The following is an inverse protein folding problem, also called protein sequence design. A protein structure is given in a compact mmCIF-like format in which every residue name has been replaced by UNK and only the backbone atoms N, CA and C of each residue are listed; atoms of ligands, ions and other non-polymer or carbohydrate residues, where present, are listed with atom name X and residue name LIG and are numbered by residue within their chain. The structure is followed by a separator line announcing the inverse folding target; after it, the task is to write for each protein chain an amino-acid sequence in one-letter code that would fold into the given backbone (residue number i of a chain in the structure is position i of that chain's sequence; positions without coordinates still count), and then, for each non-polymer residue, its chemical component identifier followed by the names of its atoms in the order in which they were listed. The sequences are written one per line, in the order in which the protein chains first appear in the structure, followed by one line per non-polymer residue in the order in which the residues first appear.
data_IF_228967215139
#
_entry.id   IF_228967215139
#
_cell.length_a   1.000
_cell.length_b   1.000
_cell.length_c   1.000
_cell.angle_alpha   90.00
_cell.angle_beta   90.00
_cell.angle_gamma   90.00
#
_symmetry.space_group_name_H-M   'P 1'
#
loop_
_entity.id
_entity.type
_entity.pdbx_description
1 polymer ?
#
# COMPACT_ATOMS: atom_id res chain seq x y z
N UNK A 1 34.77 -17.81 58.24
CA UNK A 1 33.61 -16.55 58.54
C UNK A 1 33.18 -15.93 56.48
N UNK A 2 34.05 -16.71 56.05
CA UNK A 2 34.15 -15.42 54.55
C UNK A 2 32.91 -16.01 53.57
N UNK A 3 32.38 -18.15 53.98
CA UNK A 3 31.37 -18.33 53.49
C UNK A 3 30.30 -17.54 53.09
N UNK A 4 29.53 -17.03 54.63
CA UNK A 4 28.13 -16.24 54.97
C UNK A 4 28.38 -14.94 53.85
N UNK A 5 29.38 -14.54 53.76
CA UNK A 5 29.73 -13.06 52.65
C UNK A 5 29.54 -13.24 51.41
N UNK A 6 30.18 -13.98 51.10
CA UNK A 6 29.65 -14.32 49.48
C UNK A 6 28.25 -14.61 48.77
N UNK A 7 27.53 -15.53 50.00
CA UNK A 7 26.59 -16.03 49.80
C UNK A 7 25.18 -15.12 49.77
N UNK A 8 25.83 -13.94 50.69
CA UNK A 8 24.93 -12.81 50.86
C UNK A 8 25.05 -11.77 49.59
N UNK A 9 26.34 -11.92 48.79
CA UNK A 9 26.75 -11.31 47.79
C UNK A 9 25.93 -11.71 46.63
N UNK A 10 26.12 -12.85 46.33
CA UNK A 10 25.26 -13.79 45.44
C UNK A 10 23.28 -13.54 45.37
N UNK A 11 23.17 -13.85 46.56
CA UNK A 11 21.50 -13.64 47.00
C UNK A 11 21.43 -12.15 46.70
N UNK A 12 22.17 -11.18 46.35
CA UNK A 12 22.10 -9.68 46.05
C UNK A 12 21.82 -9.75 44.93
N UNK A 13 23.27 -9.77 44.29
CA UNK A 13 22.97 -10.29 42.73
C UNK A 13 21.96 -10.82 41.90
N UNK A 14 21.57 -11.98 42.31
CA UNK A 14 20.39 -12.72 42.03
C UNK A 14 19.27 -11.80 41.93
N UNK A 15 18.92 -10.83 43.35
CA UNK A 15 17.87 -9.82 43.22
C UNK A 15 17.76 -8.60 42.82
N UNK A 16 19.44 -8.17 42.64
CA UNK A 16 18.94 -7.12 41.12
C UNK A 16 19.34 -7.44 40.08
N UNK A 17 19.68 -8.90 39.69
CA UNK A 17 19.80 -9.08 38.74
C UNK A 17 18.33 -9.90 38.01
N UNK A 18 17.59 -10.18 38.28
CA UNK A 18 16.34 -10.16 38.66
C UNK A 18 15.26 -8.99 38.30
N UNK A 19 15.52 -7.99 38.68
CA UNK A 19 15.20 -6.44 38.83
C UNK A 19 15.16 -6.13 37.40
N UNK A 20 16.41 -6.24 36.95
CA UNK A 20 16.97 -5.48 35.58
C UNK A 20 16.52 -6.51 34.69
N UNK A 21 16.10 -7.71 34.85
CA UNK A 21 15.21 -7.91 33.78
C UNK A 21 14.03 -7.52 33.54
N UNK A 22 12.89 -7.75 34.87
CA UNK A 22 11.85 -7.21 34.55
C UNK A 22 11.71 -5.76 34.32
N UNK A 23 12.60 -5.01 34.32
CA UNK A 23 12.72 -3.44 33.86
C UNK A 23 12.84 -3.95 32.15
N UNK A 24 14.36 -4.69 32.11
CA UNK A 24 13.59 -4.76 30.68
C UNK A 24 12.87 -5.14 29.61
N UNK A 25 11.99 -6.23 30.42
CA UNK A 25 10.63 -6.68 29.77
C UNK A 25 9.79 -5.81 29.74
N UNK A 26 9.36 -4.78 31.13
CA UNK A 26 8.59 -3.37 30.86
C UNK A 26 9.24 -2.69 29.53
N UNK A 27 10.88 -2.45 29.13
CA UNK A 27 10.55 -1.84 28.55
C UNK A 27 10.36 -2.25 27.08
N UNK A 28 10.77 -3.30 27.20
CA UNK A 28 10.28 -3.79 25.57
C UNK A 28 9.20 -4.17 25.38
N UNK A 29 8.15 -4.12 26.31
CA UNK A 29 6.86 -4.00 26.04
C UNK A 29 6.35 -2.79 25.96
N UNK A 30 6.61 -1.43 26.74
CA UNK A 30 6.42 -0.08 26.20
C UNK A 30 6.81 -0.35 24.66
N UNK A 31 7.69 -0.33 24.71
CA UNK A 31 8.24 0.17 23.04
C UNK A 31 7.64 -0.52 21.88
N UNK A 32 7.34 -2.02 22.27
CA UNK A 32 6.51 -2.72 21.12
C UNK A 32 4.87 -1.84 21.61
N UNK A 33 4.32 -1.41 22.40
CA UNK A 33 3.26 -0.71 22.26
C UNK A 33 2.90 0.45 21.81
N UNK A 34 4.35 1.40 21.90
CA UNK A 34 4.81 2.67 21.67
C UNK A 34 4.89 2.50 20.20
N UNK A 35 5.45 1.20 19.25
CA UNK A 35 5.48 1.37 17.97
C UNK A 35 3.98 0.28 17.67
N UNK A 36 3.37 -0.35 18.47
CA UNK A 36 1.96 -0.50 17.48
C UNK A 36 1.29 0.61 17.41
N UNK A 37 0.96 1.26 18.46
CA UNK A 37 0.37 2.66 18.49
C UNK A 37 0.55 3.68 16.59
N UNK A 38 2.18 4.16 17.11
CA UNK A 38 2.10 4.57 15.82
C UNK A 38 2.58 3.61 14.61
N UNK A 39 2.09 2.66 14.47
CA UNK A 39 2.30 1.50 13.20
C UNK A 39 0.97 1.98 12.99
N UNK A 40 -0.21 1.59 13.75
CA UNK A 40 -1.42 1.92 13.86
C UNK A 40 -1.77 3.13 13.42
N UNK A 41 -1.76 4.25 13.68
CA UNK A 41 -2.04 5.89 13.27
C UNK A 41 -1.34 5.93 11.68
N UNK A 42 0.28 5.54 11.48
CA UNK A 42 0.39 5.58 10.32
C UNK A 42 -0.45 4.36 9.46
N UNK A 43 -1.12 3.19 9.53
CA UNK A 43 -1.76 2.38 8.96
C UNK A 43 -3.18 3.18 8.28
N UNK A 44 -3.53 4.02 9.04
CA UNK A 44 -4.82 4.88 9.57
C UNK A 44 -4.73 5.74 8.68
N UNK A 45 -3.11 6.95 9.10
CA UNK A 45 -3.18 7.65 7.53
C UNK A 45 -2.96 7.14 6.16
N UNK A 46 -2.28 6.03 6.25
CA UNK A 46 -2.19 5.60 5.14
C UNK A 46 -3.22 4.91 4.27
N UNK A 47 -4.32 4.87 4.84
CA UNK A 47 -5.87 4.39 4.15
C UNK A 47 -6.60 6.06 4.24
N UNK A 48 -6.68 6.69 5.03
CA UNK A 48 -6.27 7.67 4.24
C UNK A 48 -5.94 8.81 3.29
N UNK A 49 -4.90 8.08 3.25
CA UNK A 49 -4.11 9.02 2.06
C UNK A 49 -4.60 8.36 0.88
N UNK A 50 -4.91 7.06 0.72
CA UNK A 50 -5.48 6.44 -0.50
C UNK A 50 -6.78 6.49 -0.97
N UNK A 51 -8.32 7.07 0.47
CA UNK A 51 -9.26 7.60 0.08
C UNK A 51 -8.93 8.88 -0.24
N UNK A 52 -8.27 9.28 0.03
CA UNK A 52 -7.73 10.84 -0.26
C UNK A 52 -6.99 11.45 -1.59
N UNK A 53 -6.37 9.96 -1.93
CA UNK A 53 -5.67 10.35 -3.82
C UNK A 53 -6.97 9.69 -4.20
N UNK A 54 -7.43 8.75 -4.22
CA UNK A 54 -9.00 8.33 -4.89
C UNK A 54 -9.70 9.54 -5.21
N UNK A 55 -9.97 10.39 -3.74
CA UNK A 55 -10.81 11.37 -3.93
C UNK A 55 -10.22 12.80 -5.18
N UNK A 56 -8.81 12.82 -4.47
CA UNK A 56 -8.02 13.99 -5.35
C UNK A 56 -8.03 13.94 -6.93
N UNK A 57 -7.70 12.61 -7.22
CA UNK A 57 -7.61 12.45 -8.62
C UNK A 57 -9.05 12.72 -9.30
N UNK A 58 -10.10 12.89 -8.31
CA UNK A 58 -11.17 13.47 -8.96
C UNK A 58 -11.65 14.74 -8.62
N UNK A 59 -10.83 15.50 -8.22
CA UNK A 59 -10.84 17.09 -8.23
C UNK A 59 -11.26 17.79 -9.05
N UNK A 60 -10.39 17.66 -10.12
CA UNK A 60 -10.02 18.73 -11.64
C UNK A 60 -10.45 17.71 -12.69
N UNK A 61 -11.82 18.04 -12.96
CA UNK A 61 -12.80 17.72 -13.99
C UNK A 61 -12.09 17.03 -15.39
N UNK A 62 -11.04 18.18 -15.58
CA UNK A 62 -10.14 17.96 -16.87
C UNK A 62 -9.42 17.15 -16.89
N UNK A 63 -8.69 16.62 -15.82
CA UNK A 63 -7.52 15.67 -15.22
C UNK A 63 -8.90 14.61 -15.13
N UNK A 64 -9.85 14.59 -14.69
CA UNK A 64 -10.24 13.40 -14.81
C UNK A 64 -10.79 12.53 -16.47
N UNK A 65 -10.97 14.03 -17.27
CA UNK A 65 -11.76 13.07 -18.27
C UNK A 65 -10.31 12.76 -19.09
N UNK A 66 -9.04 13.07 -18.84
CA UNK A 66 -8.08 12.38 -19.62
C UNK A 66 -7.79 11.23 -18.74
N UNK A 67 -7.90 11.31 -17.79
CA UNK A 67 -7.83 9.63 -16.90
C UNK A 67 -8.58 8.47 -17.64
N UNK A 68 -9.62 9.29 -17.61
CA UNK A 68 -10.90 8.28 -18.46
C UNK A 68 -10.70 7.87 -19.61
N UNK A 69 -10.19 8.84 -20.34
CA UNK A 69 -9.84 8.33 -22.08
C UNK A 69 -8.98 7.46 -22.26
N UNK A 70 -7.55 8.14 -20.94
CA UNK A 70 -6.49 7.16 -20.78
C UNK A 70 -6.64 5.80 -20.71
N UNK A 71 -7.95 5.64 -19.70
CA UNK A 71 -8.01 4.21 -19.47
C UNK A 71 -8.59 3.84 -20.57
N UNK A 72 -9.52 3.96 -21.33
CA UNK A 72 -9.78 3.44 -22.77
C UNK A 72 -8.82 3.46 -23.77
N UNK A 73 -8.24 4.62 -24.11
CA UNK A 73 -7.53 4.34 -25.33
C UNK A 73 -6.29 5.66 -24.96
N UNK A 74 -5.26 5.22 -24.33
CA UNK A 74 -3.92 5.56 -24.50
C UNK A 74 -3.34 6.41 -25.61
N UNK A 75 -3.50 5.79 -26.78
CA UNK A 75 -3.06 6.40 -27.80
C UNK A 75 -3.67 8.18 -28.81
N UNK A 76 -5.15 7.96 -28.55
CA UNK A 76 -5.60 9.32 -28.28
C UNK A 76 -5.39 9.96 -27.69
N UNK A 77 -4.82 10.00 -26.82
CA UNK A 77 -4.09 11.21 -26.01
C UNK A 77 -3.17 12.20 -26.56
N UNK A 78 -3.24 13.36 -26.37
CA UNK A 78 -1.86 13.93 -26.75
C UNK A 78 -0.51 13.91 -26.00
N UNK A 79 0.27 14.56 -26.08
CA UNK A 79 1.79 14.04 -25.85
C UNK A 79 1.71 14.86 -24.49
N UNK A 80 1.34 15.62 -23.79
CA UNK A 80 1.00 16.42 -22.48
C UNK A 80 0.08 15.81 -21.71
N UNK A 81 -1.47 15.33 -21.86
CA UNK A 81 -2.03 14.38 -21.33
C UNK A 81 -1.49 12.53 -21.34
N UNK A 82 -0.59 12.49 -21.88
CA UNK A 82 -0.10 11.10 -21.93
C UNK A 82 1.00 11.22 -20.59
N UNK A 83 2.06 12.21 -20.47
CA UNK A 83 2.66 12.30 -19.66
C UNK A 83 1.65 12.30 -18.26
N UNK A 84 0.39 13.08 -18.58
CA UNK A 84 -0.05 13.07 -17.32
C UNK A 84 -0.63 11.74 -16.63
N UNK A 85 -1.17 11.01 -17.28
CA UNK A 85 -1.95 9.57 -17.66
C UNK A 85 -0.66 8.87 -16.97
N UNK A 86 0.41 8.78 -17.96
CA UNK A 86 1.79 8.06 -16.92
C UNK A 86 1.90 8.41 -15.71
N UNK A 87 2.06 9.72 -15.50
CA UNK A 87 2.60 9.79 -13.69
C UNK A 87 0.80 9.26 -13.15
N UNK A 88 0.18 9.89 -13.40
CA UNK A 88 -1.39 8.78 -12.86
C UNK A 88 -1.27 7.34 -12.49
N UNK A 89 -0.69 6.71 -13.56
CA UNK A 89 -0.43 5.04 -13.45
C UNK A 89 0.13 4.92 -12.18
N UNK A 90 1.49 5.19 -12.79
CA UNK A 90 2.85 5.57 -11.53
C UNK A 90 2.45 5.59 -10.46
N UNK A 91 1.95 6.62 -10.53
CA UNK A 91 1.39 7.27 -8.87
C UNK A 91 0.56 6.28 -7.73
N UNK A 92 -0.51 5.46 -8.98
CA UNK A 92 -1.30 4.67 -7.99
C UNK A 92 -0.50 3.88 -7.80
N UNK A 93 0.42 2.39 -8.60
CA UNK A 93 0.87 1.63 -8.71
C UNK A 93 1.43 1.53 -7.37
N UNK A 94 2.45 3.21 -6.96
CA UNK A 94 3.29 3.10 -5.95
C UNK A 94 2.51 3.08 -4.34
N UNK A 95 1.34 3.57 -4.76
CA UNK A 95 0.48 3.64 -3.33
C UNK A 95 0.31 2.03 -3.41
N UNK A 96 -0.14 1.21 -4.33
CA UNK A 96 -0.73 0.01 -4.08
C UNK A 96 0.96 -0.89 -3.34
N UNK A 97 1.72 -0.77 -4.15
CA UNK A 97 3.42 -1.29 -3.65
C UNK A 97 3.56 -0.98 -1.98
N UNK A 98 2.61 0.26 -1.71
CA UNK A 98 2.83 0.60 -0.18
C UNK A 98 1.89 -0.43 0.26
N UNK A 99 0.43 -0.34 0.04
CA UNK A 99 -0.50 -0.95 0.62
C UNK A 99 -0.15 -2.64 1.20
N UNK A 100 0.23 -3.12 -0.06
CA UNK A 100 1.40 -4.60 -0.30
C UNK A 100 1.48 -5.00 1.15
N UNK A 101 2.88 -3.95 0.84
CA UNK A 101 4.33 -4.12 2.10
C UNK A 101 3.59 -4.13 3.40
N UNK A 102 2.68 -3.34 3.53
CA UNK A 102 1.67 -2.99 5.07
C UNK A 102 0.91 -4.21 5.36
N UNK A 103 0.44 -4.70 3.96
CA UNK A 103 -0.66 -5.78 4.46
C UNK A 103 0.54 -7.01 4.29
N UNK A 104 1.36 -7.14 4.19
CA UNK A 104 2.35 -8.11 4.56
C UNK A 104 3.35 -8.17 5.65
N UNK A 105 3.25 -6.50 6.01
CA UNK A 105 3.73 -6.65 7.88
C UNK A 105 2.60 -6.73 8.82
N UNK A 106 1.35 -6.86 8.71
CA UNK A 106 0.08 -6.64 9.82
C UNK A 106 -0.39 -5.77 9.82
N UNK A 107 -0.15 -4.78 8.95
CA UNK A 107 -0.56 -3.31 9.34
C UNK A 107 -1.47 -2.92 8.57
N UNK A 108 -2.20 -3.80 7.55
CA UNK A 108 -3.22 -3.64 6.50
C UNK A 108 -4.06 -4.60 7.05
N UNK A 109 -5.76 -4.44 7.60
CA UNK A 109 -6.43 -5.13 7.53
C UNK A 109 -6.70 -6.43 5.83
N UNK A 110 -7.29 -7.18 5.94
CA UNK A 110 -7.14 -7.87 4.92
C UNK A 110 -8.32 -7.65 3.80
N UNK A 111 -9.45 -7.17 4.61
CA UNK A 111 -11.01 -7.06 4.09
C UNK A 111 -10.14 -5.16 3.21
N UNK A 112 -9.61 -4.52 3.44
CA UNK A 112 -9.37 -3.13 3.09
C UNK A 112 -7.69 -3.50 1.88
N UNK A 113 -6.90 -4.50 1.90
CA UNK A 113 -6.58 -4.71 1.14
C UNK A 113 -6.69 -5.49 0.23
N UNK A 114 -7.66 -6.34 0.12
CA UNK A 114 -8.21 -6.75 -0.84
C UNK A 114 -9.48 -5.89 -2.18
N UNK A 115 -10.07 -4.82 -1.28
CA UNK A 115 -10.80 -4.07 -1.83
C UNK A 115 -9.89 -2.94 -2.77
N UNK A 116 -8.76 -2.75 -2.29
CA UNK A 116 -7.09 -1.98 -2.94
C UNK A 116 -6.59 -2.94 -3.68
N UNK A 117 -6.61 -3.86 -3.58
CA UNK A 117 -6.55 -4.80 -5.02
C UNK A 117 -7.03 -5.15 -6.15
N UNK A 118 -8.39 -4.96 -5.59
CA UNK A 118 -9.47 -5.51 -6.37
C UNK A 118 -9.43 -3.52 -7.52
N UNK A 119 -9.06 -2.70 -6.92
CA UNK A 119 -9.36 -1.24 -7.04
C UNK A 119 -8.24 -1.31 -8.39
N UNK A 120 -7.01 -1.62 -7.95
CA UNK A 120 -5.90 -1.31 -8.87
C UNK A 120 -5.87 -2.85 -10.15
N UNK A 121 -6.57 -3.73 -9.49
CA UNK A 121 -6.71 -4.77 -11.07
C UNK A 121 -8.00 -4.08 -12.18
N UNK A 122 -8.59 -3.21 -11.62
CA UNK A 122 -9.58 -2.81 -12.36
C UNK A 122 -9.00 -1.70 -13.21
N UNK A 123 -8.09 -0.74 -12.53
CA UNK A 123 -7.00 0.09 -13.38
C UNK A 123 -6.29 -0.49 -14.53
N UNK A 124 -5.66 -1.48 -14.05
CA UNK A 124 -4.51 -2.46 -15.02
C UNK A 124 -5.45 -2.52 -15.68
N UNK A 125 -6.44 -3.67 -15.72
CA UNK A 125 -7.21 -4.55 -16.40
C UNK A 125 -7.94 -3.40 -17.95
N UNK A 126 -7.81 -2.44 -17.52
CA UNK A 126 -8.21 -1.00 -18.44
C UNK A 126 -7.14 -1.23 -19.66
N UNK A 127 -7.61 -1.27 -21.46
CA UNK A 127 -6.91 -1.26 -21.83
C UNK A 127 -5.65 -0.12 -22.34
N UNK A 128 -6.10 1.02 -22.27
CA UNK A 128 -4.68 2.43 -21.89
C UNK A 128 -3.90 2.20 -20.83
N UNK A 129 -4.71 1.43 -19.85
CA UNK A 129 -3.38 1.28 -18.67
C UNK A 129 -2.23 0.09 -18.92
N UNK A 130 -3.17 -1.34 -19.16
CA UNK A 130 -2.38 -2.23 -19.73
C UNK A 130 -1.23 -2.05 -21.09
N UNK A 131 -1.73 -1.19 -21.73
CA UNK A 131 -1.11 -0.61 -22.95
C UNK A 131 0.21 -0.07 -22.81
N UNK A 132 0.21 1.27 -21.48
CA UNK A 132 1.08 1.80 -21.04
C UNK A 132 2.28 0.97 -20.53
N UNK A 133 1.83 0.16 -18.91
CA UNK A 133 2.67 -0.76 -18.42
C UNK A 133 3.33 -1.41 -19.36
N UNK A 134 2.65 -1.90 -20.53
CA UNK A 134 3.75 -3.21 -21.60
C UNK A 134 4.59 -2.48 -22.19
N UNK A 135 4.30 -1.12 -22.77
CA UNK A 135 5.55 -0.25 -23.56
C UNK A 135 6.79 0.15 -22.11
N UNK A 136 6.27 0.48 -21.18
CA UNK A 136 7.08 0.99 -19.96
C UNK A 136 7.83 -0.65 -19.33
N UNK A 137 7.47 -1.96 -19.38
CA UNK A 137 7.66 -3.03 -18.46
C UNK A 137 9.21 -2.60 -18.20
N UNK A 138 9.89 -3.12 -19.16
CA UNK A 138 10.97 -3.61 -18.74
C UNK A 138 11.81 -2.11 -17.89
N UNK A 139 11.38 -1.13 -17.51
CA UNK A 139 11.98 -0.05 -16.80
C UNK A 139 10.90 -0.07 -15.27
N UNK A 140 10.50 -0.76 -15.26
CA UNK A 140 9.36 -1.18 -14.41
C UNK A 140 10.09 -1.91 -12.93
N UNK A 141 10.00 -1.97 -12.04
CA UNK A 141 10.73 -2.52 -10.86
C UNK A 141 10.08 -4.06 -10.76
N UNK A 142 11.13 -4.84 -10.28
CA UNK A 142 10.31 -6.57 -10.55
C UNK A 142 9.16 -6.85 -9.82
N UNK A 143 9.36 -5.83 -8.17
CA UNK A 143 7.72 -6.42 -7.72
C UNK A 143 6.68 -5.48 -8.36
N UNK A 144 6.65 -4.50 -9.13
CA UNK A 144 5.79 -3.82 -10.06
C UNK A 144 5.31 -4.77 -10.78
N UNK A 145 6.12 -5.51 -12.12
CA UNK A 145 6.19 -6.01 -12.62
C UNK A 145 5.24 -7.75 -12.33
N UNK A 146 6.13 -7.91 -11.22
CA UNK A 146 4.83 -9.34 -10.54
C UNK A 146 3.56 -9.01 -10.08
N UNK A 147 3.18 -7.66 -9.32
CA UNK A 147 2.36 -7.54 -9.10
C UNK A 147 0.90 -7.14 -10.55
N UNK A 148 2.05 -6.78 -11.44
CA UNK A 148 0.66 -6.54 -12.73
C UNK A 148 0.12 -8.29 -13.36
N UNK A 149 1.55 -8.93 -13.06
CA UNK A 149 1.30 -10.19 -13.68
C UNK A 149 0.26 -10.62 -12.72
N UNK A 150 0.39 -10.27 -11.45
CA UNK A 150 -0.48 -11.49 -10.66
C UNK A 150 -2.23 -10.85 -10.11
N UNK A 151 -2.64 -9.45 -10.67
CA UNK A 151 -3.75 -8.65 -10.62
C UNK A 151 -4.21 -9.26 -12.02
N UNK A 152 -3.61 -9.06 -13.09
CA UNK A 152 -4.39 -9.57 -14.94
C UNK A 152 -4.63 -11.30 -14.37
N UNK A 153 -3.86 -11.93 -13.53
CA UNK A 153 -4.66 -12.98 -14.03
C UNK A 153 -5.70 -13.60 -12.56
N UNK A 154 -5.28 -12.69 -11.79
CA UNK A 154 -6.45 -13.38 -10.60
C UNK A 154 -7.42 -12.35 -11.04
N UNK A 155 -7.91 -11.09 -11.32
CA UNK A 155 -9.06 -10.15 -11.27
C UNK A 155 -9.66 -10.51 -12.81
N UNK A 156 -9.11 -11.38 -13.69
CA UNK A 156 -9.32 -11.22 -15.39
C UNK A 156 -11.11 -11.34 -15.52
N UNK A 157 -11.56 -11.85 -14.43
CA UNK A 157 -12.89 -11.93 -14.65
C UNK A 157 -13.56 -10.63 -14.35
N UNK A 158 -13.05 -9.66 -13.52
CA UNK A 158 -13.27 -8.08 -13.33
C UNK A 158 -13.84 -7.14 -14.24
N UNK A 159 -14.74 -6.89 -14.50
CA UNK A 159 -14.96 -5.42 -15.32
C UNK A 159 -13.71 -4.47 -15.12
N UNK A 160 -13.02 -3.94 -16.30
CA UNK A 160 -11.73 -3.20 -15.92
C UNK A 160 -12.68 -1.68 -15.63
N UNK A 161 -12.09 -0.56 -15.31
CA UNK A 161 -12.73 0.71 -14.76
C UNK A 161 -13.10 1.45 -15.72
N UNK A 162 -12.19 1.23 -17.52
CA UNK A 162 -12.74 2.31 -18.45
C UNK A 162 -14.68 1.61 -18.57
N UNK A 163 -14.58 0.33 -18.27
CA UNK A 163 -15.99 0.03 -18.67
C UNK A 163 -17.12 0.52 -17.64
N UNK A 164 -17.28 0.64 -16.30
CA UNK A 164 -17.50 0.92 -15.40
C UNK A 164 -17.88 2.53 -15.24
N UNK A 165 -17.09 3.21 -16.05
CA UNK A 165 -17.76 4.61 -16.54
C UNK A 165 -18.27 4.80 -17.60
N UNK A 166 -18.02 3.82 -18.77
CA UNK A 166 -19.05 3.99 -19.41
C UNK A 166 -20.13 3.91 -19.43
N UNK A 167 -20.38 3.17 -18.74
CA UNK A 167 -22.11 2.59 -18.30
C UNK A 167 -22.82 3.54 -17.84
N UNK A 168 -22.27 4.66 -16.48
CA UNK A 168 -22.56 6.24 -16.72
C UNK A 168 -22.73 6.94 -17.75
N UNK A 169 -21.92 6.92 -18.73
CA UNK A 169 -22.26 7.76 -20.17
C UNK A 169 -23.20 7.48 -20.49
N UNK A 170 -23.55 6.19 -20.90
CA UNK A 170 -25.24 5.60 -21.17
C UNK A 170 -26.53 6.16 -20.88
N UNK A 171 -26.67 6.80 -19.36
CA UNK A 171 -27.36 7.26 -18.65
C UNK A 171 -27.86 8.58 -18.72
N UNK A 172 -27.54 9.39 -19.88
CA UNK A 172 -27.83 10.58 -19.84
C UNK A 172 -28.41 10.38 -21.15
#
# INVERSE_FOLDING_TARGET
MLKRTLSQWASMAEIFGSFAIVLSLIFVGLEIHQNSAQVEAASMKSSYNFVDLVYKLGGNPEQNEIIIIGLSDFESLSIGEKALFDSYITTIGMEFDVARDLYQRGFLDEELYLAYEELWARVMLSPGATYLFNIGRQGAPPQIRRMFDLVTVKYKHLDPLSDYYKFEQGYK
#
